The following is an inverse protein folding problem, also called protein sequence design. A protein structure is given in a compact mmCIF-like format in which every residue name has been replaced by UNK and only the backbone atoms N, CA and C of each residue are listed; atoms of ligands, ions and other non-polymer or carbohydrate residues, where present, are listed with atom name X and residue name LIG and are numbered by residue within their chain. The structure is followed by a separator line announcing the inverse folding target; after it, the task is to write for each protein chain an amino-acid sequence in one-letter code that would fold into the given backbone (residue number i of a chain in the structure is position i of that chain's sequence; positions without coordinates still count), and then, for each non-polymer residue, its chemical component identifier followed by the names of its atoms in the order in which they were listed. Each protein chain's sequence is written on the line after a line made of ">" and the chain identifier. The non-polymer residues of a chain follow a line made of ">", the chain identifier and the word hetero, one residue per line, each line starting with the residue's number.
data_IF_269174657935
#
_entry.id   IF_269174657935
#
_cell.length_a   1.000
_cell.length_b   1.000
_cell.length_c   1.000
_cell.angle_alpha   90.00
_cell.angle_beta   90.00
_cell.angle_gamma   90.00
#
_symmetry.space_group_name_H-M   'P 1'
#
loop_
_entity.id
_entity.type
_entity.pdbx_description
1 polymer ?
#
# COMPACT_ATOMS: atom_id res chain seq x y z
N UNK A 1 4.85 -3.63 -25.78
CA UNK A 1 3.46 -4.18 -24.36
C UNK A 1 4.41 -4.27 -23.57
N UNK A 2 3.87 -4.00 -22.27
CA UNK A 2 3.93 -4.22 -20.94
C UNK A 2 3.34 -5.66 -20.83
N UNK A 3 3.69 -6.50 -20.36
CA UNK A 3 3.36 -7.80 -20.16
C UNK A 3 2.44 -7.52 -18.96
N UNK A 4 1.71 -8.00 -18.65
CA UNK A 4 0.27 -8.27 -17.77
C UNK A 4 0.83 -7.91 -16.34
N UNK A 5 2.16 -9.10 -16.00
CA UNK A 5 2.79 -9.35 -15.11
C UNK A 5 3.42 -8.25 -14.31
N UNK A 6 4.13 -7.63 -15.55
CA UNK A 6 5.04 -6.33 -14.83
C UNK A 6 3.72 -4.66 -14.74
N UNK A 7 3.14 -4.85 -15.31
CA UNK A 7 1.65 -3.65 -15.00
C UNK A 7 1.43 -3.84 -13.71
N UNK A 8 1.28 -5.36 -12.87
CA UNK A 8 0.01 -5.60 -11.90
C UNK A 8 1.56 -5.48 -10.76
N UNK A 9 2.39 -5.80 -10.74
CA UNK A 9 4.18 -5.32 -10.18
C UNK A 9 3.83 -3.76 -9.77
N UNK A 10 4.05 -2.87 -10.78
CA UNK A 10 4.17 -1.82 -10.83
C UNK A 10 2.94 -0.75 -10.08
N UNK A 11 1.76 -1.76 -10.11
CA UNK A 11 0.26 -1.21 -9.60
C UNK A 11 0.68 -1.36 -7.94
N UNK A 12 1.00 -2.61 -7.57
CA UNK A 12 1.22 -3.09 -6.26
C UNK A 12 2.47 -1.94 -5.70
N UNK A 13 3.44 -1.62 -6.11
CA UNK A 13 4.37 -1.36 -5.86
C UNK A 13 4.32 0.38 -5.81
N UNK A 14 3.40 0.98 -6.65
CA UNK A 14 2.71 2.03 -6.32
C UNK A 14 1.72 2.45 -5.66
N UNK A 15 1.00 1.52 -5.29
CA UNK A 15 -0.06 1.64 -4.35
C UNK A 15 0.61 0.87 -2.70
N UNK A 16 1.57 0.38 -2.56
CA UNK A 16 2.03 0.87 -1.18
C UNK A 16 3.18 2.06 -0.91
N UNK A 17 3.09 2.73 -2.00
CA UNK A 17 4.20 3.78 -1.94
C UNK A 17 3.05 5.39 -1.44
N UNK A 18 2.14 4.97 -2.67
CA UNK A 18 0.90 6.39 -1.86
C UNK A 18 0.15 5.60 -0.40
N UNK A 19 0.16 4.38 -0.06
CA UNK A 19 -0.87 4.20 0.94
C UNK A 19 0.30 4.32 2.33
N UNK A 20 1.70 3.98 1.87
CA UNK A 20 2.28 4.12 3.00
C UNK A 20 2.45 5.63 3.53
N UNK A 21 2.81 6.77 2.45
CA UNK A 21 2.98 7.64 2.53
C UNK A 21 1.97 8.43 2.90
N UNK A 22 0.66 8.20 2.89
CA UNK A 22 -0.75 9.03 3.38
C UNK A 22 -0.87 8.30 4.79
N UNK A 23 -0.01 7.94 5.16
CA UNK A 23 -0.20 6.75 6.54
C UNK A 23 0.79 7.96 7.37
N UNK A 24 1.91 8.44 6.66
CA UNK A 24 3.09 9.24 7.28
C UNK A 24 2.37 10.54 7.41
N UNK A 25 1.55 10.60 6.41
CA UNK A 25 1.03 12.21 6.25
C UNK A 25 -0.05 12.49 7.12
N UNK A 26 -0.99 11.45 7.14
CA UNK A 26 -1.82 11.59 8.63
C UNK A 26 -1.34 11.65 9.99
N UNK A 27 -0.45 10.93 10.02
CA UNK A 27 0.17 10.95 11.69
C UNK A 27 1.33 11.89 11.69
N UNK A 28 2.09 12.87 10.71
CA UNK A 28 2.62 14.00 11.18
C UNK A 28 2.16 15.29 10.40
N UNK A 29 1.00 15.36 9.68
CA UNK A 29 -0.19 16.80 9.62
C UNK A 29 -1.87 16.30 10.03
N UNK A 30 -2.30 16.09 10.84
CA UNK A 30 -3.83 15.94 10.70
C UNK A 30 -4.23 16.63 9.60
N UNK A 31 -4.82 16.09 8.80
CA UNK A 31 -5.94 16.72 8.03
C UNK A 31 -6.94 17.22 8.87
N UNK A 32 -7.45 16.40 9.75
CA UNK A 32 -8.83 15.99 10.06
C UNK A 32 -8.64 15.92 11.72
N UNK A 33 -9.18 17.26 12.58
CA UNK A 33 -8.84 16.79 14.13
C UNK A 33 -9.17 15.91 14.74
N UNK A 34 -7.98 15.67 16.01
CA UNK A 34 -8.94 14.15 16.84
C UNK A 34 -8.79 13.12 16.41
N UNK A 35 -9.30 12.53 16.97
CA UNK A 35 -9.23 10.68 16.93
C UNK A 35 -9.49 9.99 15.27
N UNK A 36 -9.95 10.80 14.19
CA UNK A 36 -10.46 10.26 13.25
C UNK A 36 -9.19 10.03 11.90
N UNK A 37 -7.93 11.04 11.96
CA UNK A 37 -6.76 11.05 12.10
C UNK A 37 -6.04 9.95 12.14
N UNK A 38 -6.07 9.06 13.46
CA UNK A 38 -5.71 8.47 14.15
C UNK A 38 -5.85 7.06 13.96
N UNK A 39 -7.14 7.21 13.14
CA UNK A 39 -8.24 6.01 12.81
C UNK A 39 -7.57 5.23 10.96
N UNK A 40 -7.68 6.63 10.19
CA UNK A 40 -7.04 7.01 8.93
C UNK A 40 -5.33 6.32 9.13
N UNK A 41 -4.94 6.99 9.74
CA UNK A 41 -3.65 6.46 9.66
C UNK A 41 -3.30 4.79 9.64
N UNK A 42 -4.27 4.61 10.97
CA UNK A 42 -4.07 3.29 11.38
C UNK A 42 -4.62 1.87 10.31
N UNK A 43 -5.49 2.79 9.45
CA UNK A 43 -6.42 1.64 8.48
C UNK A 43 -5.43 1.87 7.30
N UNK A 44 -4.85 3.02 6.83
CA UNK A 44 -4.11 3.19 6.16
C UNK A 44 -2.73 2.42 6.58
N UNK A 45 -2.30 2.07 6.96
CA UNK A 45 -0.97 1.52 7.95
C UNK A 45 -1.37 -0.22 7.19
N UNK A 46 -2.72 -0.71 7.78
CA UNK A 46 -3.49 -2.13 7.65
C UNK A 46 -3.15 -2.49 6.27
N UNK A 47 -3.91 -1.38 5.39
CA UNK A 47 -3.60 -1.41 4.17
C UNK A 47 -2.74 -1.71 3.49
N UNK A 48 -1.46 -1.18 3.68
CA UNK A 48 0.11 -0.87 3.15
C UNK A 48 0.92 -2.60 3.35
N UNK A 49 0.17 -2.79 5.27
CA UNK A 49 0.53 -4.37 5.68
C UNK A 49 0.24 -5.52 4.60
N UNK A 50 -1.24 -5.28 4.45
CA UNK A 50 -2.00 -6.10 3.41
C UNK A 50 -1.35 -5.77 1.91
N UNK A 51 -0.96 -4.75 1.46
CA UNK A 51 -0.36 -4.89 0.24
C UNK A 51 1.01 -5.33 0.02
N UNK A 52 2.00 -4.96 1.25
CA UNK A 52 3.06 -5.97 1.21
C UNK A 52 2.95 -7.54 1.03
N UNK A 53 2.19 -7.79 1.77
CA UNK A 53 1.71 -9.57 1.95
C UNK A 53 1.44 -9.75 0.80
N UNK A 54 0.42 -9.06 0.20
CA UNK A 54 -0.22 -9.50 -1.27
C UNK A 54 0.62 -9.44 -2.49
N UNK A 55 1.54 -8.33 -2.51
CA UNK A 55 2.93 -8.27 -3.51
C UNK A 55 3.84 -9.35 -3.06
N UNK A 56 3.82 -9.97 -1.82
CA UNK A 56 5.06 -11.16 -1.95
C UNK A 56 4.35 -12.66 -2.46
N UNK A 57 3.23 -12.74 -2.10
CA UNK A 57 1.97 -13.89 -2.65
C UNK A 57 2.16 -13.53 -4.06
N UNK A 58 2.37 -12.48 -4.90
CA UNK A 58 2.33 -12.45 -6.38
C UNK A 58 4.06 -12.82 -7.14
N UNK A 59 4.56 -11.87 -6.07
CA UNK A 59 5.85 -12.68 -6.76
C UNK A 59 6.10 -13.95 -6.92
N UNK A 60 5.54 -14.63 -5.38
CA UNK A 60 5.53 -16.65 -5.27
C UNK A 60 5.31 -17.02 -6.63
N UNK A 61 3.46 -16.53 -6.75
CA UNK A 61 2.52 -16.85 -8.27
C UNK A 61 3.73 -16.51 -9.45
N UNK A 62 4.33 -15.72 -9.70
CA UNK A 62 4.72 -15.63 -10.39
C UNK A 62 6.13 -16.19 -11.28
N UNK A 63 6.81 -16.76 -9.89
CA UNK A 63 7.81 -17.49 -9.80
C UNK A 63 7.45 -19.11 -10.30
N UNK A 64 6.41 -19.47 -9.58
CA UNK A 64 6.13 -20.65 -9.64
C UNK A 64 4.85 -21.01 -11.30
N UNK A 65 4.77 -20.03 -11.87
CA UNK A 65 4.40 -20.14 -13.26
C UNK A 65 5.49 -19.96 -14.31
#
# INVERSE_FOLDING_TARGET
>A
MISLKQFHFFFITVSILITGYYSVFELTRPSNPGFVSNILAGVSFLVTAGLIVYGFSVVKKFKQI
#
